data_IF_196936366419
#
_entry.id   IF_196936366419
#
_cell.length_a   1.000
_cell.length_b   1.000
_cell.length_c   1.000
_cell.angle_alpha   90.00
_cell.angle_beta   90.00
_cell.angle_gamma   90.00
#
_symmetry.space_group_name_H-M   'P 1'
#
loop_
_entity.id
_entity.type
_entity.pdbx_description
1 polymer ?
#
# COMPACT_ATOMS: atom_id res chain seq x y z
N UNK A 1 -1.90 4.14 -16.15
CA UNK A 1 -1.04 4.65 -15.63
C UNK A 1 -0.73 4.48 -14.49
N UNK A 2 0.13 3.07 -14.17
CA UNK A 2 0.39 2.73 -13.10
C UNK A 2 1.10 3.33 -11.62
N UNK A 3 0.75 3.58 -10.62
CA UNK A 3 1.48 4.65 -9.44
C UNK A 3 2.74 4.49 -9.32
N UNK A 4 3.48 5.19 -9.97
CA UNK A 4 5.06 5.04 -9.71
C UNK A 4 5.38 5.96 -7.84
N UNK A 5 5.07 4.96 -7.34
CA UNK A 5 5.08 5.23 -5.68
C UNK A 5 6.11 3.79 -4.73
N UNK A 6 7.36 4.32 -5.26
CA UNK A 6 8.43 3.28 -4.43
C UNK A 6 8.52 3.92 -2.76
N UNK A 7 8.42 2.47 -2.17
CA UNK A 7 8.11 2.61 -0.96
C UNK A 7 9.66 3.26 -0.55
N UNK A 8 9.90 4.38 0.25
CA UNK A 8 11.27 4.74 0.36
C UNK A 8 11.69 4.12 1.78
N UNK A 9 11.09 3.43 2.62
CA UNK A 9 11.15 2.87 4.37
C UNK A 9 10.46 1.60 3.88
N UNK A 10 10.95 0.70 5.47
CA UNK A 10 10.20 -0.04 5.83
C UNK A 10 10.49 -1.56 5.46
N UNK A 11 9.61 -2.54 5.59
CA UNK A 11 9.91 -4.15 4.77
C UNK A 11 9.54 -4.39 3.70
N UNK A 12 8.73 -3.56 2.85
CA UNK A 12 8.79 -2.91 1.60
C UNK A 12 9.88 -1.95 0.77
N UNK A 13 10.86 -1.49 0.95
CA UNK A 13 11.39 -0.58 1.25
C UNK A 13 12.01 -1.01 -0.86
N UNK A 14 11.64 0.00 -1.25
CA UNK A 14 11.92 0.14 -3.34
C UNK A 14 11.24 -0.60 -3.83
N UNK A 15 9.88 -1.41 -2.90
CA UNK A 15 9.16 -2.17 -3.86
C UNK A 15 8.04 -0.98 -4.45
N UNK A 16 7.17 -0.92 -5.37
CA UNK A 16 6.07 -0.24 -5.65
C UNK A 16 4.72 -0.16 -4.69
N UNK A 17 3.99 0.35 -4.49
CA UNK A 17 3.00 0.42 -3.90
C UNK A 17 1.94 -0.34 -4.18
N UNK A 18 1.76 -0.82 -5.38
CA UNK A 18 0.54 -1.48 -6.01
C UNK A 18 1.06 -3.65 -5.73
N UNK A 19 2.54 -3.45 -5.34
CA UNK A 19 3.24 -4.87 -5.15
C UNK A 19 2.79 -5.33 -3.68
N UNK A 20 2.99 -4.37 -2.70
CA UNK A 20 2.62 -4.54 -1.34
C UNK A 20 1.07 -5.03 -0.95
N UNK A 21 1.25 -6.04 0.13
CA UNK A 21 -0.16 -6.95 0.44
C UNK A 21 -1.07 -5.84 1.27
N UNK A 22 -2.13 -6.46 0.85
CA UNK A 22 -3.22 -5.29 1.12
C UNK A 22 -3.18 -4.65 2.81
N UNK A 23 -3.00 -5.96 3.48
CA UNK A 23 -2.71 -6.18 5.51
C UNK A 23 -1.52 -4.86 5.44
N UNK A 24 -0.90 -4.64 4.20
CA UNK A 24 0.59 -3.94 5.12
C UNK A 24 -0.30 -2.03 4.73
N UNK A 25 -0.85 -2.16 3.30
CA UNK A 25 -1.22 -1.18 2.78
C UNK A 25 -2.04 -0.40 4.10
N UNK A 26 -3.04 -1.30 4.71
CA UNK A 26 -4.25 -0.65 5.30
C UNK A 26 -3.07 -0.49 7.02
N UNK A 27 -2.25 -1.25 7.36
CA UNK A 27 -1.18 -0.86 8.17
C UNK A 27 -0.45 0.79 8.35
N UNK A 28 -0.01 0.52 7.04
CA UNK A 28 0.52 1.74 6.75
C UNK A 28 0.07 3.32 6.70
N UNK A 29 -1.52 3.34 6.24
CA UNK A 29 -2.41 4.47 6.24
C UNK A 29 -2.63 4.74 7.29
N UNK A 30 -2.80 4.13 8.08
CA UNK A 30 -2.62 4.48 9.94
C UNK A 30 -1.73 5.28 10.81
N UNK A 31 -0.63 3.79 10.28
CA UNK A 31 0.42 4.21 11.25
C UNK A 31 1.95 4.87 10.39
N UNK A 32 1.64 5.32 9.69
CA UNK A 32 2.70 5.94 8.92
C UNK A 32 2.68 7.76 9.26
N UNK A 33 3.00 8.33 9.37
CA UNK A 33 3.26 9.74 10.24
C UNK A 33 3.83 10.39 8.83
N UNK A 34 4.36 10.28 7.98
CA UNK A 34 4.34 10.57 6.24
C UNK A 34 2.82 10.55 5.80
N UNK A 35 2.49 11.84 5.20
CA UNK A 35 1.14 12.03 5.09
C UNK A 35 0.62 11.57 3.59
N UNK A 36 2.02 12.37 2.82
CA UNK A 36 1.77 11.20 1.38
C UNK A 36 1.53 9.81 1.19
N UNK A 37 2.72 9.05 1.60
CA UNK A 37 2.52 7.79 1.94
C UNK A 37 1.10 7.06 2.24
N UNK A 38 0.81 7.65 3.58
CA UNK A 38 0.02 7.29 4.13
C UNK A 38 -1.65 7.34 3.09
N UNK A 39 -1.55 8.84 2.24
CA UNK A 39 -2.54 9.13 1.47
C UNK A 39 -3.06 7.83 0.40
N UNK A 40 -1.15 7.37 -0.18
CA UNK A 40 -1.50 7.15 -1.15
C UNK A 40 -1.32 5.43 -0.78
N UNK A 41 -0.93 4.87 0.39
CA UNK A 41 -1.61 3.17 0.78
C UNK A 41 -3.08 3.40 0.84
N UNK A 42 -3.81 4.50 1.62
CA UNK A 42 -5.26 4.62 1.93
C UNK A 42 -5.66 4.56 0.36
N UNK A 43 -5.31 4.80 -0.40
CA UNK A 43 -6.09 5.12 -1.75
C UNK A 43 -5.78 3.52 -2.68
N UNK A 44 -4.71 3.06 -2.22
CA UNK A 44 -4.50 1.69 -3.35
C UNK A 44 -5.42 0.79 -2.47
N UNK A 45 -5.32 0.69 -1.05
CA UNK A 45 -5.83 -0.01 -0.14
C UNK A 45 -7.81 0.19 -0.54
N UNK A 46 -8.22 1.12 -0.84
CA UNK A 46 -9.40 1.46 -0.72
C UNK A 46 -9.88 1.21 -2.09
N UNK A 47 -8.97 0.90 -3.52
CA UNK A 47 -8.86 0.66 -4.69
C UNK A 47 -9.07 -0.86 -4.79
N UNK A 48 -8.50 -1.50 -4.00
CA UNK A 48 -9.02 -3.50 -4.15
C UNK A 48 -10.03 -3.66 -3.43
N UNK A 49 -10.54 -2.63 -2.42
CA UNK A 49 -11.68 -2.98 -1.22
C UNK A 49 -12.74 -3.24 -2.73
N UNK A 50 -12.94 -2.04 -3.66
CA UNK A 50 -13.57 -1.86 -4.32
C UNK A 50 -13.25 -3.11 -5.88
N UNK A 51 -12.46 -3.56 -6.07
CA UNK A 51 -11.82 -4.19 -7.10
C UNK A 51 -12.01 -5.53 -7.26
N UNK A 52 -11.96 -5.92 -5.45
CA UNK A 52 -11.53 -6.93 -5.43
C UNK A 52 -10.07 -7.73 -5.49
N UNK A 53 -8.99 -6.37 -6.01
CA UNK A 53 -7.65 -6.91 -6.28
C UNK A 53 -6.68 -7.03 -4.73
N UNK A 54 -6.99 -8.05 -3.97
CA UNK A 54 -6.63 -7.83 -2.73
C UNK A 54 -5.28 -8.83 -2.83
N UNK A 55 -4.01 -8.52 -2.22
CA UNK A 55 -3.46 -9.59 -2.48
C UNK A 55 -3.54 -10.55 -0.90
N UNK A 56 -3.48 -11.68 -0.95
CA UNK A 56 -3.66 -12.56 -0.46
C UNK A 56 -2.32 -12.96 0.63
N UNK A 57 -2.41 -12.19 2.11
CA UNK A 57 -1.03 -12.64 2.25
C UNK A 57 -1.54 -14.59 3.17
N UNK A 58 -1.25 -15.26 2.32
CA UNK A 58 -1.41 -17.01 2.47
C UNK A 58 -0.23 -17.14 3.67
N UNK A 59 -0.34 -16.99 5.04
CA UNK A 59 0.26 -17.20 6.10
C UNK A 59 -0.07 -18.97 6.36
#
# INVERSE_FOLDING_TARGET
MGKIMKMPFGKYKGADIEDIPSDYLYWLARNCNNEVIATEADQEYQWREKTGGHFWNDN
#
